data_IF_771168767629
#
_entry.id   IF_771168767629
#
_cell.length_a   1.000
_cell.length_b   1.000
_cell.length_c   1.000
_cell.angle_alpha   90.00
_cell.angle_beta   90.00
_cell.angle_gamma   90.00
#
_symmetry.space_group_name_H-M   'P 1'
#
loop_
_entity.id
_entity.type
_entity.pdbx_description
1 polymer ?
#
# COMPACT_ATOMS: atom_id res chain seq x y z
N UNK A 1 2.51 41.29 -1.73
CA UNK A 1 2.83 39.21 -1.81
C UNK A 1 3.32 39.08 -2.96
N UNK A 2 4.48 38.24 -3.10
CA UNK A 2 5.59 37.95 -4.14
C UNK A 2 4.78 36.83 -5.05
N UNK A 3 4.66 36.57 -6.14
CA UNK A 3 4.03 35.60 -7.25
C UNK A 3 4.94 34.49 -7.00
N UNK A 4 6.56 34.54 -6.29
CA UNK A 4 7.17 33.36 -6.13
C UNK A 4 6.70 32.32 -5.04
N UNK A 5 5.40 32.92 -3.95
CA UNK A 5 5.34 31.91 -2.90
C UNK A 5 3.85 31.25 -3.36
N UNK A 6 2.98 32.18 -4.15
CA UNK A 6 1.92 31.05 -4.65
C UNK A 6 2.16 29.96 -5.81
N UNK A 7 3.21 30.16 -6.35
CA UNK A 7 3.95 29.18 -7.44
C UNK A 7 4.54 28.00 -6.65
N UNK A 8 5.13 27.93 -5.45
CA UNK A 8 5.67 27.50 -4.62
C UNK A 8 4.63 26.51 -3.54
N UNK A 9 3.94 27.47 -3.26
CA UNK A 9 2.34 26.41 -2.77
C UNK A 9 1.49 25.48 -3.73
N UNK A 10 1.25 25.95 -5.08
CA UNK A 10 0.65 25.65 -6.10
C UNK A 10 1.78 24.75 -6.81
N UNK A 11 3.08 24.05 -6.95
CA UNK A 11 3.57 23.44 -7.24
C UNK A 11 3.58 22.13 -6.30
N UNK A 12 3.50 22.57 -5.09
CA UNK A 12 3.29 21.31 -3.75
C UNK A 12 2.04 20.93 -3.73
N UNK A 13 0.97 21.24 -4.05
CA UNK A 13 -0.12 20.75 -4.11
C UNK A 13 -0.62 19.78 -5.19
N UNK A 14 0.42 20.23 -6.41
CA UNK A 14 0.18 18.98 -7.66
C UNK A 14 1.24 17.67 -7.44
N UNK A 15 1.76 17.61 -6.20
CA UNK A 15 3.05 17.28 -5.87
C UNK A 15 2.60 15.64 -5.11
N UNK A 16 1.28 15.03 -4.98
CA UNK A 16 0.95 13.90 -4.71
C UNK A 16 1.72 12.64 -5.34
N UNK A 17 2.35 12.35 -4.34
CA UNK A 17 3.22 10.89 -5.37
C UNK A 17 2.50 10.17 -5.71
N UNK A 18 2.17 10.01 -6.93
CA UNK A 18 0.93 9.12 -7.17
C UNK A 18 1.71 7.84 -7.10
N UNK A 19 3.16 6.83 -7.01
CA UNK A 19 3.28 5.80 -6.84
C UNK A 19 2.60 5.42 -5.29
N UNK A 20 3.70 6.31 -4.24
CA UNK A 20 3.01 6.58 -3.19
C UNK A 20 1.55 6.29 -2.65
N UNK A 21 0.63 7.12 -3.29
CA UNK A 21 -1.24 7.05 -3.41
C UNK A 21 -1.15 5.02 -3.77
N UNK A 22 -0.90 4.92 -4.92
CA UNK A 22 -1.10 3.60 -5.58
C UNK A 22 -0.69 2.59 -4.55
N UNK A 23 0.59 2.65 -3.87
CA UNK A 23 1.34 1.95 -2.64
C UNK A 23 0.22 1.90 -1.58
N UNK A 24 -0.21 2.91 -1.59
CA UNK A 24 -1.31 3.01 -0.27
C UNK A 24 -2.74 2.23 -0.48
N UNK A 25 -3.39 1.74 -1.57
CA UNK A 25 -4.35 1.82 -2.09
C UNK A 25 -4.31 0.35 -2.46
N UNK A 26 -2.65 0.15 -2.93
CA UNK A 26 -2.50 -1.51 -3.32
C UNK A 26 -2.48 -2.43 -1.88
N UNK A 27 -1.61 -1.71 -1.02
CA UNK A 27 -2.12 -2.48 0.33
C UNK A 27 -2.85 -2.56 1.20
N UNK A 28 -3.63 -1.39 1.06
CA UNK A 28 -5.22 -1.61 2.01
C UNK A 28 -5.93 -2.34 1.00
N UNK A 29 -5.98 -2.97 0.00
CA UNK A 29 -6.76 -4.19 -0.68
C UNK A 29 -5.78 -5.17 -0.30
N UNK A 30 -4.50 -5.25 -0.53
CA UNK A 30 -3.69 -6.58 0.19
C UNK A 30 -3.98 -6.88 1.76
N UNK A 31 -4.32 -5.80 2.46
CA UNK A 31 -4.55 -6.40 3.85
C UNK A 31 -6.03 -6.93 4.07
N UNK A 32 -7.16 -6.19 2.80
CA UNK A 32 -8.12 -6.51 3.10
C UNK A 32 -8.38 -8.08 2.34
N UNK A 33 -7.92 -8.84 1.30
CA UNK A 33 -7.96 -9.24 0.57
C UNK A 33 -7.29 -10.80 1.31
N UNK A 34 -6.05 -10.40 2.10
CA UNK A 34 -5.46 -11.22 2.97
C UNK A 34 -6.21 -11.73 3.92
N UNK A 35 -7.05 -10.85 4.65
CA UNK A 35 -8.07 -10.93 6.05
C UNK A 35 -9.24 -11.75 5.26
N UNK A 36 -9.48 -11.75 4.21
CA UNK A 36 -10.85 -12.21 3.75
C UNK A 36 -10.38 -14.30 3.08
N UNK A 37 -8.55 -13.81 3.20
CA UNK A 37 -8.35 -15.08 2.06
C UNK A 37 -7.92 -16.17 3.58
N UNK A 38 -7.58 -15.14 4.76
CA UNK A 38 -7.61 -16.31 5.96
C UNK A 38 -8.40 -16.69 6.64
N UNK A 39 -9.31 -15.82 6.70
CA UNK A 39 -10.79 -16.12 7.43
C UNK A 39 -11.81 -17.35 6.41
N UNK A 40 -11.30 -17.61 5.34
CA UNK A 40 -11.94 -18.14 4.04
C UNK A 40 -11.05 -19.71 3.98
N UNK A 41 -9.71 -19.74 4.76
CA UNK A 41 -8.58 -20.62 4.65
C UNK A 41 -8.48 -21.19 2.72
N UNK A 42 -8.46 -19.29 2.05
CA UNK A 42 -7.99 -19.77 0.72
C UNK A 42 -6.89 -19.61 0.54
N UNK A 43 -6.17 -18.60 1.80
CA UNK A 43 -4.83 -18.40 1.19
C UNK A 43 -4.14 -18.27 3.02
N UNK A 44 -2.64 -18.33 2.63
CA UNK A 44 -1.88 -18.28 3.99
C UNK A 44 -1.45 -16.66 3.77
N UNK A 45 -0.62 -16.55 5.21
CA UNK A 45 0.07 -14.86 5.26
C UNK A 45 1.77 -15.51 5.20
N UNK A 46 2.47 -15.39 4.09
CA UNK A 46 3.96 -15.97 3.71
C UNK A 46 4.36 -14.98 4.76
N UNK A 47 3.86 -13.59 5.28
CA UNK A 47 5.25 -13.19 5.90
C UNK A 47 4.75 -13.69 7.31
N UNK A 48 5.87 -14.17 8.18
CA UNK A 48 5.91 -15.00 10.03
C UNK A 48 5.68 -13.86 10.89
N UNK A 49 5.76 -12.45 10.23
CA UNK A 49 5.62 -11.01 11.20
C UNK A 49 4.16 -10.51 11.08
N UNK A 50 3.70 -10.38 9.90
CA UNK A 50 2.54 -10.12 9.60
C UNK A 50 0.89 -11.34 10.26
N UNK A 51 1.80 -12.28 10.14
CA UNK A 51 0.90 -13.72 10.66
C UNK A 51 0.67 -13.87 12.20
N UNK A 52 1.86 -13.49 12.90
CA UNK A 52 1.61 -13.10 13.97
C UNK A 52 1.35 -11.83 14.83
N UNK A 53 1.36 -10.62 14.48
CA UNK A 53 0.38 -9.46 14.17
C UNK A 53 -1.36 -9.56 14.26
N UNK A 54 -1.80 -10.40 12.98
CA UNK A 54 -2.78 -11.11 12.67
C UNK A 54 -3.32 -11.88 13.57
N UNK A 55 -2.94 -12.96 14.35
CA UNK A 55 -3.34 -13.73 15.29
C UNK A 55 -3.48 -13.03 16.36
N UNK A 56 -2.55 -12.33 17.09
CA UNK A 56 -2.46 -11.22 18.06
C UNK A 56 -3.47 -10.48 17.85
N UNK A 57 -3.99 -9.45 17.55
CA UNK A 57 -4.94 -8.53 17.27
C UNK A 57 -4.92 -8.40 15.32
N UNK A 58 -6.37 -8.30 14.90
CA UNK A 58 -7.13 -7.75 13.24
C UNK A 58 -6.40 -5.78 13.41
N UNK A 59 -6.49 -5.34 14.64
CA UNK A 59 -6.41 -4.17 14.39
C UNK A 59 -4.14 -3.95 13.98
N UNK A 60 -3.81 -4.42 14.74
CA UNK A 60 -2.38 -4.31 14.39
C UNK A 60 -2.27 -4.86 13.30
N UNK A 61 -2.89 -6.05 12.75
CA UNK A 61 -2.03 -6.22 11.30
C UNK A 61 -2.68 -4.99 10.24
N UNK A 62 -3.97 -4.67 10.17
CA UNK A 62 -4.20 -3.45 8.98
C UNK A 62 -3.10 -2.15 9.56
N UNK A 63 -2.57 -2.06 10.81
CA UNK A 63 -2.04 -0.73 11.35
C UNK A 63 -0.47 -0.91 11.01
N UNK A 64 0.12 -2.24 10.51
CA UNK A 64 1.16 -2.37 10.00
C UNK A 64 1.44 -3.02 8.47
N UNK A 65 0.13 -3.12 8.03
CA UNK A 65 -0.26 -3.51 6.46
C UNK A 65 -0.38 -1.82 5.71
N UNK A 66 -0.98 -1.05 6.25
CA UNK A 66 -1.81 0.16 5.91
C UNK A 66 -0.64 1.60 6.65
N UNK A 67 -0.51 1.50 7.61
CA UNK A 67 0.20 2.26 8.41
C UNK A 67 1.94 2.45 7.61
N UNK A 68 2.62 1.34 7.47
CA UNK A 68 3.58 1.68 6.79
C UNK A 68 3.71 2.48 5.41
N UNK A 69 3.27 2.11 4.38
CA UNK A 69 2.59 2.94 3.53
C UNK A 69 2.05 4.45 3.47
N UNK A 70 1.51 4.38 4.46
CA UNK A 70 1.03 5.91 4.81
C UNK A 70 2.02 7.04 5.18
N UNK A 71 3.07 5.96 6.00
CA UNK A 71 4.36 6.92 6.63
C UNK A 71 4.61 6.76 5.41
N UNK A 72 5.35 6.07 4.87
CA UNK A 72 6.20 6.09 3.62
C UNK A 72 5.60 7.82 2.54
N UNK A 73 4.21 7.56 2.36
CA UNK A 73 3.63 8.69 2.11
C UNK A 73 3.84 9.94 2.36
N UNK A 74 4.07 10.21 3.93
CA UNK A 74 4.05 11.42 4.51
C UNK A 74 5.87 11.75 4.39
N UNK A 75 6.20 10.98 4.06
CA UNK A 75 7.85 10.64 4.17
C UNK A 75 8.26 10.94 2.47
N UNK A 76 7.74 10.72 1.81
CA UNK A 76 7.44 11.36 -0.01
C UNK A 76 7.25 12.34 -0.39
N UNK A 77 6.45 13.45 0.54
CA UNK A 77 6.56 14.76 0.81
C UNK A 77 7.47 15.79 0.95
N UNK A 78 7.90 14.76 2.05
CA UNK A 78 9.61 15.52 2.58
C UNK A 78 11.08 15.78 1.51
N UNK A 79 11.23 14.39 0.66
CA UNK A 79 12.08 14.08 -0.28
C UNK A 79 12.46 15.04 -1.57
N UNK A 80 13.65 14.91 -1.77
CA UNK A 80 13.68 15.11 -3.26
C UNK A 80 13.01 14.26 -4.62
N UNK A 81 12.53 15.18 -5.85
CA UNK A 81 12.32 14.20 -6.27
C UNK A 81 13.01 12.87 -7.39
N UNK A 82 14.10 13.01 -6.94
CA UNK A 82 15.48 12.20 -7.70
C UNK A 82 15.91 11.08 -6.36
N UNK A 83 15.44 11.15 -5.66
CA UNK A 83 15.59 10.25 -4.13
C UNK A 83 15.19 8.53 -4.47
N UNK A 84 16.09 7.90 -3.96
CA UNK A 84 15.73 6.37 -3.69
C UNK A 84 14.54 6.28 -3.15
N UNK A 85 14.17 6.81 -2.23
CA UNK A 85 12.70 6.66 -1.38
C UNK A 85 11.57 6.46 -2.60
N UNK A 86 11.51 7.54 -3.88
CA UNK A 86 10.90 7.63 -4.51
C UNK A 86 10.83 6.35 -5.27
N UNK A 87 11.84 6.07 -6.01
CA UNK A 87 11.99 5.20 -6.63
C UNK A 87 11.90 3.63 -5.92
N UNK A 88 12.20 3.50 -4.86
CA UNK A 88 11.70 2.51 -3.77
C UNK A 88 10.32 2.45 -3.77
N UNK A 89 9.19 3.19 -3.64
CA UNK A 89 7.95 3.40 -3.45
C UNK A 89 7.66 3.17 -5.00
N UNK A 90 7.49 3.55 -6.17
CA UNK A 90 6.94 2.66 -7.30
C UNK A 90 7.83 1.32 -7.88
N UNK A 91 8.71 0.72 -7.21
CA UNK A 91 9.33 -0.39 -7.37
C UNK A 91 7.95 -1.34 -5.82
N UNK A 92 8.18 -1.11 -4.76
CA UNK A 92 6.79 -1.34 -4.24
C UNK A 92 5.44 -1.21 -4.69
N UNK A 93 5.05 -0.09 -5.34
CA UNK A 93 3.40 -0.50 -6.06
C UNK A 93 3.47 -1.39 -7.44
N UNK A 94 4.87 -1.60 -8.13
CA UNK A 94 4.69 -2.81 -8.54
C UNK A 94 4.48 -3.83 -8.24
N UNK A 95 5.04 -4.24 -7.22
CA UNK A 95 5.33 -5.68 -6.73
C UNK A 95 3.56 -5.93 -5.72
N UNK A 96 3.16 -4.85 -5.40
CA UNK A 96 1.50 -4.19 -4.62
C UNK A 96 1.22 -5.29 -5.90
N UNK A 97 1.08 -4.25 -7.26
CA UNK A 97 0.10 -4.56 -8.40
C UNK A 97 0.45 -6.54 -8.93
N UNK A 98 1.58 -7.09 -8.57
CA UNK A 98 1.71 -8.16 -8.73
C UNK A 98 0.88 -8.71 -7.60
N UNK A 99 0.63 -8.98 -6.70
CA UNK A 99 0.16 -9.36 -5.64
C UNK A 99 -1.36 -9.07 -5.38
N UNK A 100 -1.67 -7.70 -6.25
CA UNK A 100 -3.39 -7.59 -6.16
C UNK A 100 -3.94 -8.44 -7.58
N UNK A 101 -3.09 -8.86 -8.27
CA UNK A 101 -2.86 -9.82 -9.47
C UNK A 101 -3.08 -11.57 -8.82
N UNK A 102 -2.41 -11.58 -7.89
CA UNK A 102 -2.69 -12.69 -7.61
C UNK A 102 -3.87 -12.58 -6.51
N UNK A 103 -4.32 -12.03 -5.45
CA UNK A 103 -5.48 -11.62 -4.86
C UNK A 103 -6.67 -12.25 -6.25
N UNK A 104 -6.69 -10.97 -7.49
CA UNK A 104 -7.80 -11.45 -7.82
C UNK A 104 -8.23 -12.80 -8.43
N UNK A 105 -6.98 -13.43 -9.17
CA UNK A 105 -7.04 -14.71 -9.71
C UNK A 105 -7.58 -15.76 -8.48
N UNK A 106 -7.08 -15.69 -7.16
CA UNK A 106 -7.79 -16.44 -6.15
C UNK A 106 -9.22 -16.37 -6.09
N UNK A 107 -9.62 -15.34 -5.80
CA UNK A 107 -10.96 -14.67 -5.62
C UNK A 107 -12.02 -14.93 -6.90
N UNK A 108 -11.10 -15.38 -7.80
CA UNK A 108 -12.13 -15.68 -9.08
C UNK A 108 -11.79 -17.26 -9.27
N UNK A 109 -11.35 -18.18 -8.65
CA UNK A 109 -10.91 -19.21 -8.62
C UNK A 109 -12.16 -19.50 -7.26
N UNK A 110 -12.22 -18.98 -6.28
CA UNK A 110 -12.77 -19.12 -5.39
C UNK A 110 -14.67 -18.82 -5.40
N UNK A 111 -14.93 -17.73 -6.50
CA UNK A 111 -16.48 -17.53 -6.65
C UNK A 111 -16.56 -18.55 -8.06
N UNK A 112 -15.75 -19.01 -8.70
CA UNK A 112 -16.18 -19.93 -9.69
C UNK A 112 -16.77 -21.55 -8.92
N UNK A 113 -16.26 -21.77 -7.98
CA UNK A 113 -16.08 -22.74 -7.30
C UNK A 113 -17.45 -23.15 -6.31
N UNK A 114 -18.60 -22.19 -5.93
CA UNK A 114 -19.59 -22.20 -5.20
C UNK A 114 -20.50 -22.44 -6.11
#
# INVERSE_FOLDING_TARGET
MTPSIIARIRGSLHGCDRSGLWLLVLSAFDALATDIGLRRQAVTEGNPWAARLYETDIFLFYAYKIGLPLLLLLLLGKVGAQSMVRRGALVGAIGYGVLAGYHLAWISYAWLRQ
#
